data_IF_776321255466
#
_entry.id   IF_776321255466
#
_cell.length_a   1.000
_cell.length_b   1.000
_cell.length_c   1.000
_cell.angle_alpha   90.00
_cell.angle_beta   90.00
_cell.angle_gamma   90.00
#
_symmetry.space_group_name_H-M   'P 1'
#
loop_
_entity.id
_entity.type
_entity.pdbx_description
1 polymer ?
#
# COMPACT_ATOMS: atom_id res chain seq x y z
N UNK A 1 -7.28 8.94 8.01
CA UNK A 1 -5.81 8.98 7.47
C UNK A 1 -5.52 9.38 5.88
N UNK A 2 -4.90 9.98 4.86
CA UNK A 2 -4.60 10.06 3.34
C UNK A 2 -3.80 9.26 3.18
N UNK A 3 -3.78 8.17 2.32
CA UNK A 3 -2.51 7.30 1.91
C UNK A 3 -1.94 8.00 0.31
N UNK A 4 -0.67 8.38 0.65
CA UNK A 4 -0.25 8.85 -1.00
C UNK A 4 0.86 8.21 -1.57
N UNK A 5 0.99 8.50 -2.71
CA UNK A 5 2.42 7.64 -3.38
C UNK A 5 3.68 8.01 -2.74
N UNK A 6 3.77 8.85 -2.74
CA UNK A 6 4.90 9.31 -1.93
C UNK A 6 5.42 8.54 -0.71
N UNK A 7 4.39 7.91 0.42
CA UNK A 7 4.79 7.23 1.48
C UNK A 7 5.73 5.73 1.08
N UNK A 8 5.75 4.86 2.08
CA UNK A 8 6.93 3.47 1.66
C UNK A 8 5.75 2.29 2.38
N UNK A 9 5.54 1.44 1.52
CA UNK A 9 5.08 0.27 1.57
C UNK A 9 4.50 0.30 2.99
N UNK A 10 6.19 0.05 3.76
CA UNK A 10 6.44 -0.26 4.74
C UNK A 10 5.86 0.20 5.98
N UNK A 11 5.70 2.10 5.74
CA UNK A 11 5.57 2.68 6.65
C UNK A 11 3.40 2.54 6.34
N UNK A 12 3.12 2.51 5.08
CA UNK A 12 1.55 2.22 4.77
C UNK A 12 0.99 0.91 5.80
N UNK A 13 2.00 -0.17 5.55
CA UNK A 13 1.15 -1.27 6.20
C UNK A 13 1.68 -1.19 7.64
N UNK A 14 2.44 -0.61 8.14
CA UNK A 14 2.49 -0.17 9.79
C UNK A 14 1.18 0.69 10.20
N UNK A 15 0.68 1.94 9.00
CA UNK A 15 -0.55 2.39 9.64
C UNK A 15 -1.54 1.75 9.67
N UNK A 16 -1.57 0.75 8.85
CA UNK A 16 -2.78 -0.31 8.96
C UNK A 16 -2.68 -1.70 8.63
N UNK A 17 -2.83 -2.42 9.33
CA UNK A 17 -2.21 -3.96 9.07
C UNK A 17 -2.85 -4.22 7.98
N UNK A 18 -4.30 -4.21 7.87
CA UNK A 18 -4.95 -4.98 6.68
C UNK A 18 -4.08 -4.50 5.00
N UNK A 19 -3.55 -3.33 4.96
CA UNK A 19 -3.17 -2.69 3.83
C UNK A 19 -1.76 -3.84 3.33
N UNK A 20 -1.34 -4.80 4.28
CA UNK A 20 -0.90 -5.83 3.51
C UNK A 20 -1.85 -6.88 2.69
N UNK A 21 -2.64 -6.84 2.91
CA UNK A 21 -3.68 -7.39 1.94
C UNK A 21 -4.45 -7.06 0.78
N UNK A 22 -4.01 -5.32 0.65
CA UNK A 22 -4.36 -4.63 -0.42
C UNK A 22 -2.99 -4.72 -1.44
N UNK A 23 -2.08 -4.76 -1.24
CA UNK A 23 -0.72 -5.09 -1.74
C UNK A 23 -0.47 -6.44 -2.23
N UNK A 24 -0.85 -7.34 -1.43
CA UNK A 24 -0.92 -8.93 -2.26
C UNK A 24 -2.08 -8.83 -3.41
N UNK A 25 -3.25 -8.06 -3.36
CA UNK A 25 -4.41 -8.45 -4.04
C UNK A 25 -3.84 -7.62 -5.50
N UNK A 26 -3.02 -6.69 -5.58
CA UNK A 26 -2.05 -6.14 -6.27
C UNK A 26 -0.71 -6.76 -6.91
N UNK A 27 -0.30 -8.20 -6.65
CA UNK A 27 1.10 -8.47 -6.71
C UNK A 27 2.08 -7.78 -6.38
N UNK A 28 1.98 -6.85 -5.08
CA UNK A 28 3.00 -5.97 -5.08
C UNK A 28 3.19 -6.38 -3.42
N UNK A 29 3.04 -7.57 -2.69
CA UNK A 29 3.80 -8.27 -1.51
C UNK A 29 4.90 -8.68 -1.60
N UNK A 30 5.66 -8.15 -1.23
CA UNK A 30 7.35 -8.46 -0.99
C UNK A 30 7.62 -8.38 0.88
N UNK A 31 6.70 -8.38 1.44
CA UNK A 31 6.46 -8.56 3.04
C UNK A 31 7.63 -8.80 3.66
N UNK A 32 9.02 -9.37 3.13
CA UNK A 32 9.80 -9.78 4.19
C UNK A 32 11.20 -9.19 3.68
N UNK A 33 11.62 -8.94 2.31
CA UNK A 33 12.84 -8.33 1.83
C UNK A 33 13.26 -7.20 2.38
N UNK A 34 14.60 -7.28 3.16
CA UNK A 34 14.69 -5.71 3.37
C UNK A 34 15.17 -4.58 1.86
N UNK A 35 14.88 -5.36 1.26
CA UNK A 35 15.13 -3.94 0.14
C UNK A 35 13.66 -3.15 -0.38
N UNK A 36 12.53 -3.88 0.30
CA UNK A 36 11.57 -2.62 0.37
C UNK A 36 11.56 -2.34 1.47
N UNK A 37 12.17 -1.69 2.28
CA UNK A 37 11.99 -0.69 3.31
C UNK A 37 11.67 0.51 2.87
N UNK A 38 12.34 0.77 2.06
CA UNK A 38 12.61 1.97 1.86
C UNK A 38 11.74 1.93 0.08
N UNK A 39 11.03 1.22 -0.15
CA UNK A 39 10.10 1.49 -1.46
C UNK A 39 9.21 2.08 -1.39
N UNK A 40 8.93 3.44 -1.95
CA UNK A 40 7.72 4.27 -2.11
C UNK A 40 6.38 3.29 -3.05
N UNK A 41 4.89 3.69 -2.88
CA UNK A 41 3.79 3.11 -3.16
C UNK A 41 4.43 2.93 -5.18
N UNK A 42 4.48 4.21 -5.37
CA UNK A 42 4.76 4.80 -6.88
C UNK A 42 5.89 3.85 -7.39
N UNK A 43 6.91 3.80 -6.60
CA UNK A 43 7.90 2.45 -7.13
C UNK A 43 7.44 1.57 -7.60
N UNK A 44 7.11 0.75 -6.10
CA UNK A 44 6.70 -0.61 -6.41
C UNK A 44 5.66 -1.08 -7.37
N UNK A 45 4.89 0.42 -7.63
CA UNK A 45 3.62 0.05 -8.48
C UNK A 45 3.96 -0.14 -9.91
N UNK A 46 4.91 0.94 -10.24
CA UNK A 46 5.56 1.02 -11.95
C UNK A 46 6.54 0.00 -11.58
N UNK A 47 7.23 -0.70 -10.90
CA UNK A 47 8.02 -1.71 -10.96
C UNK A 47 7.54 -3.05 -10.97
N UNK A 48 6.22 -3.44 -10.78
CA UNK A 48 4.98 -4.32 -11.26
C UNK A 48 4.16 -3.99 -12.16
N UNK A 49 4.12 -2.97 -12.93
CA UNK A 49 3.28 -2.65 -13.60
C UNK A 49 1.74 -2.43 -13.37
N UNK A 50 1.81 -1.94 -12.10
CA UNK A 50 0.36 -2.11 -11.27
C UNK A 50 -0.16 -0.82 -11.67
N UNK A 51 -1.58 -0.99 -11.35
CA UNK A 51 -2.47 0.84 -11.56
C UNK A 51 -2.33 1.44 -10.57
N UNK A 52 -1.28 2.73 -10.09
CA UNK A 52 -1.27 2.90 -8.98
C UNK A 52 -2.75 3.53 -8.30
N UNK A 53 -3.27 4.46 -9.45
CA UNK A 53 -4.93 4.57 -9.15
C UNK A 53 -5.83 4.37 -8.29
N UNK A 54 -5.61 3.05 -9.15
CA UNK A 54 -6.58 1.69 -8.39
C UNK A 54 -6.56 1.54 -6.87
N UNK A 55 -4.70 0.96 -6.85
CA UNK A 55 -4.20 0.79 -5.26
C UNK A 55 -4.37 1.76 -4.30
N UNK A 56 -4.26 3.30 -5.03
CA UNK A 56 -4.62 4.06 -3.87
C UNK A 56 -5.71 4.71 -3.22
N UNK A 57 -6.62 4.21 -4.44
CA UNK A 57 -7.82 4.29 -4.20
C UNK A 57 -8.41 3.14 -2.94
N UNK A 58 -7.92 1.53 -3.43
CA UNK A 58 -8.22 0.39 -1.90
C UNK A 58 -7.12 0.46 -0.65
N UNK A 59 -6.26 1.04 -0.96
CA UNK A 59 -5.54 1.79 0.43
C UNK A 59 -6.30 2.61 1.34
N UNK A 60 -6.90 3.83 0.50
CA UNK A 60 -7.28 4.91 1.04
C UNK A 60 -8.80 4.01 1.74
N UNK A 61 -9.51 3.51 0.82
CA UNK A 61 -10.90 2.90 1.65
C UNK A 61 -10.55 2.05 2.84
N UNK A 62 -9.74 2.10 3.36
CA UNK A 62 -9.07 1.14 4.73
C UNK A 62 -9.27 2.13 5.57
N UNK A 63 -8.97 3.44 5.39
CA UNK A 63 -9.12 4.49 6.52
C UNK A 63 -10.36 5.37 6.18
N UNK A 64 -11.22 5.39 5.39
CA UNK A 64 -12.94 5.58 5.72
C UNK A 64 -13.91 4.87 5.75
N UNK A 65 -13.54 3.52 5.94
CA UNK A 65 -14.26 2.52 6.86
C UNK A 65 -14.08 2.42 8.18
N UNK A 66 -13.03 2.78 8.60
CA UNK A 66 -12.77 2.40 10.19
C UNK A 66 -13.88 3.42 10.95
N UNK A 67 -14.66 4.43 10.33
CA UNK A 67 -16.14 4.95 10.70
C UNK A 67 -17.35 4.31 11.15
N UNK A 68 -17.25 3.16 10.72
CA UNK A 68 -18.79 2.21 11.11
C UNK A 68 -18.62 0.96 11.78
N UNK A 69 -18.31 1.47 12.89
CA UNK A 69 -18.79 0.13 14.07
C UNK A 69 -19.44 0.95 15.32
#
# INVERSE_FOLDING_TARGET
>A
MKITKDMTIFETIRSHPKAIEVFKSFDMACSGCMAVMDETIEQGARRHGTDLDNLLDELNALFEQEGTV
#
